data_IF_001656492792
#
_entry.id   IF_001656492792
#
_cell.length_a   1.000
_cell.length_b   1.000
_cell.length_c   1.000
_cell.angle_alpha   90.00
_cell.angle_beta   90.00
_cell.angle_gamma   90.00
#
_symmetry.space_group_name_H-M   'P 1'
#
loop_
_entity.id
_entity.type
_entity.pdbx_description
1 polymer ?
#
# COMPACT_ATOMS: atom_id res chain seq x y z
N UNK A 1 3.04 -14.96 -9.24
CA UNK A 1 2.26 -14.52 -8.41
C UNK A 1 1.26 -15.69 -8.33
N UNK A 2 0.43 -15.90 -7.39
CA UNK A 2 -0.44 -16.99 -6.36
C UNK A 2 -2.17 -16.55 -7.49
N UNK A 3 -2.47 -17.96 -7.27
CA UNK A 3 -4.11 -17.24 -7.69
C UNK A 3 -4.94 -17.08 -6.96
N UNK A 4 -4.11 -17.30 -5.62
CA UNK A 4 -5.61 -17.19 -4.43
C UNK A 4 -5.39 -16.62 -3.22
N UNK A 5 -5.60 -15.46 -2.55
CA UNK A 5 -5.07 -15.31 -1.58
C UNK A 5 -6.09 -14.85 -0.39
N UNK A 6 -5.63 -14.94 1.17
CA UNK A 6 -6.62 -14.12 1.81
C UNK A 6 -6.27 -12.35 1.55
N UNK A 7 -7.48 -11.92 1.46
CA UNK A 7 -7.13 -10.63 1.22
C UNK A 7 -7.76 -9.80 2.40
N UNK A 8 -6.56 -8.91 3.14
CA UNK A 8 -6.65 -7.99 3.85
C UNK A 8 -6.32 -6.47 3.50
N UNK A 9 -7.66 -5.45 2.91
CA UNK A 9 -6.88 -4.57 2.50
C UNK A 9 -6.68 -3.38 3.64
N UNK A 10 -7.05 -4.02 4.79
CA UNK A 10 -6.77 -2.84 5.85
C UNK A 10 -7.86 -1.76 6.22
N UNK A 11 -7.98 -0.76 7.21
CA UNK A 11 -8.88 -0.22 7.92
C UNK A 11 -9.15 1.03 6.98
N UNK A 12 -8.19 1.88 6.45
CA UNK A 12 -8.08 3.07 5.68
C UNK A 12 -8.39 2.09 4.00
N UNK A 13 -8.02 1.40 3.64
CA UNK A 13 -8.69 1.40 2.23
C UNK A 13 -10.27 0.81 2.20
N UNK A 14 -10.83 0.28 4.10
CA UNK A 14 -12.28 -0.42 4.30
C UNK A 14 -13.08 0.85 4.32
N UNK A 15 -12.25 1.82 4.67
CA UNK A 15 -13.58 3.02 5.72
C UNK A 15 -13.47 4.15 4.91
N UNK A 16 -12.31 4.85 4.28
CA UNK A 16 -12.12 6.62 3.99
C UNK A 16 -11.37 6.11 2.99
N UNK A 17 -11.04 5.61 2.20
CA UNK A 17 -9.62 5.56 0.96
C UNK A 17 -10.72 3.64 0.17
N UNK A 18 -12.13 3.96 -0.05
CA UNK A 18 -12.49 2.57 -0.68
C UNK A 18 -12.29 2.33 -2.10
N UNK A 19 -11.31 4.01 -2.81
CA UNK A 19 -10.86 3.81 -4.53
C UNK A 19 -9.86 2.71 -4.49
N UNK A 20 -8.94 2.69 -2.66
CA UNK A 20 -7.76 1.61 -3.02
C UNK A 20 -8.13 0.29 -3.41
N UNK A 21 -9.37 -0.05 -2.56
CA UNK A 21 -9.81 -1.07 -2.04
C UNK A 21 -10.76 -1.17 -3.64
N UNK A 22 -11.10 -0.76 -4.13
CA UNK A 22 -12.40 -1.03 -5.32
C UNK A 22 -11.40 -1.29 -6.31
N UNK A 23 -10.31 -0.60 -6.46
CA UNK A 23 -8.93 -0.32 -7.66
C UNK A 23 -8.04 -1.86 -7.63
N UNK A 24 -8.05 -2.04 -6.53
CA UNK A 24 -7.34 -3.40 -6.14
C UNK A 24 -7.94 -4.41 -6.76
N UNK A 25 -9.19 -4.68 -6.28
CA UNK A 25 -10.67 -5.86 -6.74
C UNK A 25 -10.32 -6.12 -8.20
N UNK A 26 -10.59 -4.87 -9.04
CA UNK A 26 -10.53 -4.68 -10.41
C UNK A 26 -9.36 -5.11 -10.90
N UNK A 27 -8.35 -4.98 -10.54
CA UNK A 27 -6.95 -5.06 -11.38
C UNK A 27 -6.64 -6.78 -10.87
N UNK A 28 -7.28 -7.28 -9.45
CA UNK A 28 -7.07 -8.33 -9.62
C UNK A 28 -7.43 -9.66 -10.76
N UNK A 29 -9.13 -9.17 -10.59
CA UNK A 29 -9.64 -10.06 -12.11
C UNK A 29 -8.47 -10.13 -13.17
N UNK A 30 -7.92 -8.94 -13.40
CA UNK A 30 -7.17 -8.92 -15.17
C UNK A 30 -5.42 -8.97 -14.78
N UNK A 31 -5.24 -9.70 -13.46
CA UNK A 31 -4.05 -10.33 -12.93
C UNK A 31 -4.17 -11.66 -12.91
N UNK A 32 -5.52 -12.30 -12.71
CA UNK A 32 -5.80 -13.62 -12.62
C UNK A 32 -5.71 -14.06 -11.06
N UNK A 33 -5.81 -12.96 -10.36
CA UNK A 33 -5.81 -13.35 -8.86
C UNK A 33 -7.33 -13.52 -8.27
N UNK A 34 -7.15 -14.65 -7.41
CA UNK A 34 -8.51 -14.25 -6.04
C UNK A 34 -8.42 -13.85 -5.41
N UNK A 35 -9.18 -13.08 -4.72
CA UNK A 35 -9.21 -12.24 -3.59
C UNK A 35 -10.14 -13.11 -2.34
N UNK A 36 -9.56 -13.51 -1.56
CA UNK A 36 -10.70 -14.13 -0.38
C UNK A 36 -10.33 -13.20 0.83
N UNK A 37 -12.44 -12.42 0.65
CA UNK A 37 -12.13 -11.95 2.13
C UNK A 37 -12.04 -12.17 3.36
N UNK A 38 -11.24 -11.20 4.17
CA UNK A 38 -11.20 -12.46 5.66
C UNK A 38 -12.83 -11.49 6.54
N UNK A 39 -13.49 -12.07 6.36
CA UNK A 39 -14.71 -11.73 7.35
C UNK A 39 -14.60 -10.96 8.89
N UNK A 40 -15.16 -9.70 8.51
CA UNK A 40 -15.20 -8.95 10.12
C UNK A 40 -13.72 -8.69 10.79
N UNK A 41 -12.64 -8.17 9.88
CA UNK A 41 -11.41 -8.38 10.21
C UNK A 41 -10.94 -6.97 11.13
N UNK A 42 -10.25 -6.93 11.93
CA UNK A 42 -9.69 -5.19 12.57
C UNK A 42 -8.68 -4.51 11.80
N UNK A 43 -8.19 -3.37 13.00
CA UNK A 43 -7.35 -2.92 12.46
C UNK A 43 -6.23 -3.82 12.98
N UNK A 44 -5.10 -3.61 12.23
CA UNK A 44 -3.88 -4.05 12.47
C UNK A 44 -2.88 -3.87 13.64
N UNK A 45 -3.33 -2.56 14.41
CA UNK A 45 -2.73 -1.67 15.28
C UNK A 45 -1.62 -1.28 15.00
N UNK A 46 -1.27 -0.96 14.53
CA UNK A 46 0.17 -0.08 13.90
C UNK A 46 -0.38 1.05 14.70
N UNK A 47 0.95 1.60 14.68
CA UNK A 47 1.29 3.15 15.62
C UNK A 47 0.50 2.99 17.37
N UNK A 48 0.03 4.01 17.89
CA UNK A 48 -0.63 3.77 19.07
C UNK A 48 -0.78 2.89 19.86
N UNK A 49 -1.58 1.63 19.06
CA UNK A 49 -1.89 0.33 19.68
C UNK A 49 -0.69 -0.22 19.73
N UNK A 50 0.45 -0.34 19.05
CA UNK A 50 1.47 -1.04 18.98
C UNK A 50 2.67 -0.82 19.94
N UNK A 51 2.36 0.30 20.11
CA UNK A 51 3.64 0.96 21.06
C UNK A 51 2.86 0.97 22.58
N UNK A 52 1.52 1.17 22.56
CA UNK A 52 0.84 1.51 24.13
C UNK A 52 0.75 -0.05 24.31
N UNK A 53 0.19 -0.58 23.90
CA UNK A 53 -0.48 -2.09 24.01
C UNK A 53 0.19 -3.36 23.04
N UNK A 54 1.96 -3.90 23.32
CA UNK A 54 2.16 -4.25 22.79
C UNK A 54 1.70 -5.74 22.63
N UNK A 55 1.47 -6.53 23.67
CA UNK A 55 0.41 -8.00 23.56
C UNK A 55 -0.67 -7.75 22.99
N UNK A 56 -1.72 -6.50 23.08
CA UNK A 56 -2.89 -6.71 21.83
C UNK A 56 -2.72 -6.58 20.79
N UNK A 57 -1.42 -6.12 20.23
CA UNK A 57 -1.23 -5.73 19.23
C UNK A 57 -0.74 -7.19 18.19
N UNK A 58 -0.55 -8.13 19.23
CA UNK A 58 -0.14 -9.60 18.80
C UNK A 58 -1.27 -10.01 18.98
N UNK A 59 -2.31 -10.13 19.41
CA UNK A 59 -3.92 -10.51 19.52
C UNK A 59 -4.46 -10.28 18.21
N UNK A 60 -4.20 -8.84 17.64
CA UNK A 60 -5.09 -8.54 16.67
C UNK A 60 -4.42 -9.14 15.67
N UNK A 61 -3.28 -9.43 15.78
CA UNK A 61 -2.58 -10.07 14.26
C UNK A 61 -2.70 -10.86 13.80
N UNK A 62 -2.70 -11.88 15.17
CA UNK A 62 -2.81 -13.47 14.79
C UNK A 62 -4.44 -13.90 14.67
N UNK A 63 -4.99 -12.83 15.11
CA UNK A 63 -6.52 -12.82 14.75
C UNK A 63 -6.97 -12.98 13.51
N UNK A 64 -6.20 -12.04 12.82
CA UNK A 64 -6.34 -11.68 11.08
C UNK A 64 -5.54 -12.80 10.60
N UNK A 65 -4.36 -13.22 10.88
CA UNK A 65 -3.73 -14.39 10.47
C UNK A 65 -4.66 -15.59 10.36
N UNK A 66 -4.94 -16.46 11.61
CA UNK A 66 -5.88 -17.38 11.82
C UNK A 66 -7.10 -17.34 11.30
N UNK A 67 -7.92 -15.96 10.87
CA UNK A 67 -9.30 -15.84 10.07
C UNK A 67 -8.22 -16.61 8.66
N UNK A 68 -7.38 -15.61 7.79
CA UNK A 68 -6.70 -16.53 6.94
C UNK A 68 -6.68 -18.12 7.08
N UNK A 69 -6.12 -18.47 7.67
CA UNK A 69 -5.95 -20.06 7.54
C UNK A 69 -7.52 -20.87 8.02
N UNK A 70 -8.20 -20.21 8.56
CA UNK A 70 -9.86 -20.86 8.51
C UNK A 70 -10.29 -20.63 7.03
N UNK A 71 -9.72 -19.72 6.44
CA UNK A 71 -10.55 -19.78 5.18
C UNK A 71 -9.55 -20.25 4.01
N UNK A 72 -9.02 -21.13 4.37
CA UNK A 72 -7.98 -22.34 3.86
C UNK A 72 -7.43 -21.82 3.20
N UNK A 73 -6.25 -20.83 2.78
CA UNK A 73 -4.87 -19.73 2.24
C UNK A 73 -3.73 -19.67 3.42
N UNK A 74 -3.14 -19.97 2.80
CA UNK A 74 -1.58 -19.92 3.31
C UNK A 74 -0.91 -18.62 3.10
N UNK A 75 -1.45 -18.02 2.41
CA UNK A 75 -0.66 -16.51 1.92
C UNK A 75 -2.21 -15.51 2.19
N UNK A 76 -1.35 -14.38 2.74
CA UNK A 76 -2.48 -13.08 3.10
C UNK A 76 -1.35 -12.10 2.54
N UNK A 77 -2.28 -11.62 1.37
CA UNK A 77 -2.09 -10.07 0.62
C UNK A 77 -2.80 -8.97 0.79
N UNK A 78 -2.22 -7.83 1.26
CA UNK A 78 -2.17 -6.43 1.80
C UNK A 78 -2.19 -5.58 0.59
N UNK A 79 -2.62 -4.26 0.48
CA UNK A 79 -1.95 -3.05 -0.19
C UNK A 79 -1.67 -2.12 0.65
N UNK A 80 -1.12 -2.19 2.11
CA UNK A 80 -0.69 -1.22 2.90
C UNK A 80 0.46 -1.89 3.32
N UNK A 81 1.82 -1.11 3.30
CA UNK A 81 2.91 -1.20 3.77
C UNK A 81 2.70 -1.35 5.13
N UNK A 82 2.34 -0.32 5.83
CA UNK A 82 2.21 -0.59 7.42
C UNK A 82 1.84 -1.47 7.89
N UNK A 83 0.40 -2.30 7.10
CA UNK A 83 0.02 -3.52 7.41
C UNK A 83 0.86 -4.61 7.25
N UNK A 84 1.45 -4.62 6.13
CA UNK A 84 2.38 -5.91 5.62
C UNK A 84 3.40 -5.63 7.00
N UNK A 85 4.02 -4.69 7.24
CA UNK A 85 5.25 -4.62 8.34
C UNK A 85 4.38 -5.17 9.17
N UNK A 86 2.93 -4.74 10.02
CA UNK A 86 2.86 -4.91 11.12
C UNK A 86 2.67 -6.42 11.47
N UNK A 87 1.74 -6.94 10.62
CA UNK A 87 1.66 -8.38 10.21
C UNK A 87 2.79 -9.13 10.31
N UNK A 88 3.67 -8.71 8.93
CA UNK A 88 4.88 -9.87 9.51
C UNK A 88 5.74 -9.54 10.75
N UNK A 89 5.61 -8.51 11.50
CA UNK A 89 6.43 -9.14 13.09
C UNK A 89 5.87 -9.66 13.42
N UNK A 90 4.62 -9.31 14.16
CA UNK A 90 3.51 -9.98 14.97
C UNK A 90 3.81 -11.50 14.17
N UNK A 91 3.58 -12.35 13.45
CA UNK A 91 4.18 -13.43 12.37
C UNK A 91 5.44 -13.94 13.16
N UNK A 92 6.72 -13.31 12.65
CA UNK A 92 7.98 -13.77 13.25
C UNK A 92 7.74 -13.48 14.78
N UNK A 93 7.45 -12.69 15.61
CA UNK A 93 7.51 -13.02 17.10
C UNK A 93 6.91 -14.31 17.37
N UNK A 94 5.34 -14.67 16.84
CA UNK A 94 4.50 -15.90 17.15
C UNK A 94 5.27 -17.37 17.35
N UNK A 95 5.88 -17.21 15.51
CA UNK A 95 6.63 -18.34 15.28
C UNK A 95 8.07 -18.53 15.98
N UNK A 96 8.77 -17.53 16.24
CA UNK A 96 10.10 -17.55 17.39
C UNK A 96 9.54 -18.14 18.65
N UNK A 97 7.99 -17.74 19.35
CA UNK A 97 8.13 -18.18 20.50
C UNK A 97 6.97 -19.00 20.99
N UNK A 98 7.05 -20.36 20.91
CA UNK A 98 5.43 -21.55 21.08
C UNK A 98 4.73 -21.22 22.22
N UNK A 99 5.06 -20.17 23.34
CA UNK A 99 4.70 -20.28 24.56
C UNK A 99 3.63 -18.87 24.11
N UNK A 100 4.15 -18.14 23.84
CA UNK A 100 3.17 -16.62 23.40
C UNK A 100 2.53 -17.06 22.41
N UNK A 101 2.65 -17.62 21.51
CA UNK A 101 1.77 -18.20 20.97
C UNK A 101 0.12 -18.91 21.02
N UNK A 102 0.85 -19.61 22.32
CA UNK A 102 -0.22 -20.54 22.91
C UNK A 102 -1.01 -19.86 23.61
N UNK A 103 -0.24 -18.76 24.80
CA UNK A 103 -1.18 -17.87 25.50
C UNK A 103 -1.93 -16.91 24.79
N UNK A 104 -1.43 -16.48 23.00
CA UNK A 104 -2.45 -15.74 22.65
C UNK A 104 -3.58 -16.47 22.03
N UNK A 105 -3.34 -17.67 21.97
CA UNK A 105 -4.54 -18.78 20.95
C UNK A 105 -5.65 -18.38 21.96
N UNK A 106 -4.97 -18.89 23.49
CA UNK A 106 -6.04 -19.31 24.58
C UNK A 106 -6.39 -17.93 24.80
N UNK A 107 -6.08 -17.38 24.73
CA UNK A 107 -6.84 -15.68 24.64
C UNK A 107 -8.03 -15.41 23.38
N UNK A 108 -7.39 -15.77 22.33
CA UNK A 108 -8.38 -15.53 21.06
C UNK A 108 -9.76 -16.20 21.47
N UNK A 109 -9.38 -17.77 21.71
CA UNK A 109 -10.56 -18.66 21.94
C UNK A 109 -11.72 -18.38 23.14
N UNK A 110 -11.08 -17.78 24.26
CA UNK A 110 -12.25 -17.37 25.08
C UNK A 110 -13.29 -16.45 24.48
N UNK A 111 -12.63 -15.30 23.43
CA UNK A 111 -13.42 -14.53 22.59
C UNK A 111 -14.27 -14.86 21.36
N UNK A 112 -13.82 -16.52 21.38
CA UNK A 112 -14.21 -16.98 20.20
C UNK A 112 -13.67 -16.84 19.14
N UNK A 113 -12.57 -16.25 18.49
CA UNK A 113 -11.84 -15.87 17.70
C UNK A 113 -11.21 -17.01 17.13
N UNK A 114 -10.36 -16.78 15.82
CA UNK A 114 -10.00 -17.56 15.34
C UNK A 114 -8.53 -17.78 16.08
N UNK A 115 -8.12 -19.61 16.04
CA UNK A 115 -6.81 -19.41 16.48
C UNK A 115 -5.90 -19.36 15.52
N UNK A 116 -4.41 -19.10 15.77
CA UNK A 116 -3.64 -19.21 14.44
C UNK A 116 -2.12 -20.02 14.76
N UNK A 117 -1.92 -20.96 13.94
CA UNK A 117 -1.03 -22.20 13.61
C UNK A 117 0.49 -21.42 13.28
N UNK A 118 0.59 -20.61 13.21
CA UNK A 118 1.92 -19.60 12.29
C UNK A 118 1.82 -20.03 10.85
N UNK A 119 0.81 -20.47 9.98
CA UNK A 119 1.04 -21.24 8.94
C UNK A 119 1.08 -20.01 7.45
N UNK A 120 1.00 -19.10 7.83
CA UNK A 120 0.50 -17.75 6.90
C UNK A 120 1.60 -16.66 6.65
N UNK A 121 1.81 -16.98 4.87
CA UNK A 121 3.13 -16.16 4.37
C UNK A 121 2.34 -14.66 4.30
N UNK A 122 2.81 -13.25 4.40
CA UNK A 122 2.55 -12.09 4.63
C UNK A 122 2.94 -11.45 3.27
N UNK A 123 2.32 -11.33 2.32
CA UNK A 123 2.82 -10.80 1.23
C UNK A 123 1.89 -9.29 0.56
N UNK A 124 2.57 -8.10 0.12
CA UNK A 124 2.24 -6.91 -0.12
C UNK A 124 1.85 -7.10 -2.13
N UNK A 125 1.07 -6.31 -2.18
CA UNK A 125 0.57 -6.48 -3.22
C UNK A 125 1.61 -5.77 -4.48
N UNK A 126 2.70 -4.97 -4.41
CA UNK A 126 3.37 -4.38 -4.65
C UNK A 126 4.59 -5.60 -5.20
N UNK A 127 4.86 -6.42 -4.21
CA UNK A 127 5.32 -7.81 -4.53
C UNK A 127 5.38 -8.52 -4.68
N UNK A 128 3.74 -8.87 -4.92
CA UNK A 128 3.22 -9.91 -6.16
C UNK A 128 3.32 -9.58 -7.50
N UNK A 129 3.27 -8.45 -7.85
CA UNK A 129 3.28 -7.38 -9.37
C UNK A 129 5.30 -7.69 -9.52
N UNK A 130 5.67 -7.21 -8.41
CA UNK A 130 7.10 -7.44 -8.57
C UNK A 130 8.03 -8.77 -8.92
N UNK A 131 7.41 -9.44 -8.41
CA UNK A 131 8.11 -10.95 -8.19
C UNK A 131 7.69 -12.42 -9.53
N UNK A 132 8.40 -12.80 -9.63
CA UNK A 132 8.53 -14.31 -10.75
C UNK A 132 8.08 -13.14 -12.01
N UNK A 133 6.79 -13.80 -12.45
CA UNK A 133 6.14 -13.15 -13.52
C UNK A 133 5.13 -12.17 -13.09
N UNK A 134 5.04 -11.39 -12.43
CA UNK A 134 4.63 -10.40 -12.23
C UNK A 134 4.28 -9.57 -13.61
N UNK A 135 6.23 -9.32 -13.91
CA UNK A 135 6.13 -7.67 -14.73
C UNK A 135 5.29 -8.35 -15.75
N UNK A 136 5.46 -8.96 -16.22
CA UNK A 136 5.31 -9.74 -17.85
C UNK A 136 3.38 -9.88 -17.59
N UNK A 137 3.00 -10.42 -17.02
CA UNK A 137 1.88 -10.12 -16.60
C UNK A 137 1.01 -8.54 -17.01
N UNK A 138 2.09 -7.79 -16.19
CA UNK A 138 1.49 -6.85 -16.19
C UNK A 138 1.62 -6.02 -17.64
N UNK A 139 2.95 -6.04 -18.42
CA UNK A 139 2.47 -5.91 -19.35
C UNK A 139 1.64 -6.14 -20.70
N UNK A 140 1.43 -7.55 -20.42
CA UNK A 140 0.15 -8.52 -21.17
C UNK A 140 -1.24 -7.52 -20.98
N UNK A 141 -1.73 -7.33 -19.58
CA UNK A 141 -2.80 -6.37 -19.48
C UNK A 141 -2.83 -5.30 -19.69
N UNK A 142 -1.83 -4.71 -19.85
CA UNK A 142 -1.18 -3.24 -20.41
C UNK A 142 -1.82 -2.71 -21.91
N UNK A 143 -2.93 -2.86 -21.67
CA UNK A 143 -3.93 -2.20 -22.94
C UNK A 143 -3.97 -0.74 -23.16
N UNK A 144 -3.93 -0.23 -22.45
CA UNK A 144 -3.87 1.81 -22.61
C UNK A 144 -2.27 1.86 -22.05
N UNK A 145 -0.93 2.07 -22.49
CA UNK A 145 0.16 2.03 -22.25
C UNK A 145 0.02 3.69 -21.64
N UNK A 146 0.74 4.04 -20.64
CA UNK A 146 0.97 5.96 -20.10
C UNK A 146 1.93 6.54 -20.85
N UNK A 147 2.11 6.28 -21.78
CA UNK A 147 2.83 6.80 -22.83
C UNK A 147 3.02 8.62 -22.92
N UNK A 148 4.01 9.03 -22.23
CA UNK A 148 4.21 10.63 -22.21
C UNK A 148 3.70 11.08 -20.78
N UNK A 149 3.71 10.20 -19.64
CA UNK A 149 3.10 10.23 -18.33
C UNK A 149 4.37 10.45 -17.74
N UNK A 150 4.93 10.96 -17.19
CA UNK A 150 5.98 10.95 -15.66
C UNK A 150 5.31 10.90 -14.54
N UNK A 151 5.62 9.58 -13.74
CA UNK A 151 5.47 9.25 -12.01
C UNK A 151 6.49 9.43 -11.14
N UNK A 152 6.35 9.79 -10.47
CA UNK A 152 6.96 10.00 -9.03
C UNK A 152 6.73 8.68 -8.49
N UNK A 153 7.55 7.38 -8.34
CA UNK A 153 7.17 6.29 -7.42
C UNK A 153 7.62 6.96 -5.75
N UNK A 154 6.72 6.65 -5.31
CA UNK A 154 7.02 6.90 -3.41
C UNK A 154 6.92 6.01 -2.95
N UNK A 155 7.68 5.16 -2.06
CA UNK A 155 7.81 4.06 -1.57
C UNK A 155 7.00 4.03 -0.05
N UNK A 156 7.77 5.13 0.32
CA UNK A 156 7.22 5.34 2.06
C UNK A 156 8.74 4.88 2.40
N UNK A 157 8.17 4.55 3.88
CA UNK A 157 9.29 3.92 4.57
C UNK A 157 9.47 1.91 4.87
N UNK A 158 8.14 1.71 5.26
CA UNK A 158 7.55 0.60 6.14
C UNK A 158 7.23 -0.51 4.96
N UNK A 159 7.31 -0.44 3.77
CA UNK A 159 7.25 -1.40 2.54
C UNK A 159 9.28 -2.03 2.54
N UNK A 160 10.18 -0.95 3.06
CA UNK A 160 11.49 -1.13 2.64
C UNK A 160 12.03 -1.54 4.07
N UNK A 161 11.83 -0.83 5.22
CA UNK A 161 12.47 -1.20 6.37
C UNK A 161 11.65 -1.54 7.46
N UNK A 162 12.24 -2.60 8.64
CA UNK A 162 13.31 -3.13 8.52
C UNK A 162 14.02 -4.26 7.88
N UNK A 163 14.43 -4.08 6.76
CA UNK A 163 14.88 -4.95 5.87
C UNK A 163 15.23 -6.76 5.92
N UNK A 164 15.67 -7.10 7.05
CA UNK A 164 15.32 -8.24 7.55
C UNK A 164 14.47 -8.57 7.49
N UNK A 165 13.75 -8.16 8.12
CA UNK A 165 12.15 -8.75 7.93
C UNK A 165 11.40 -8.72 6.84
N UNK A 166 11.68 -7.68 6.03
CA UNK A 166 10.82 -7.63 5.28
C UNK A 166 11.56 -8.51 3.69
N UNK A 167 12.60 -8.28 3.54
CA UNK A 167 13.47 -9.39 2.43
C UNK A 167 12.81 -8.74 1.17
N UNK A 168 12.51 -8.38 0.66
CA UNK A 168 11.85 -7.92 -0.70
C UNK A 168 13.04 -7.47 -1.59
N UNK A 169 13.49 -6.04 -1.72
CA UNK A 169 14.51 -5.63 -2.14
C UNK A 169 15.48 -4.43 -1.06
N UNK A 170 16.36 -3.93 -2.46
CA UNK A 170 17.52 -2.96 -1.46
C UNK A 170 16.87 -1.69 -0.67
N UNK A 171 16.74 -1.77 0.56
CA UNK A 171 16.05 -0.25 1.04
C UNK A 171 16.68 1.08 0.71
N UNK A 172 17.59 0.86 0.48
CA UNK A 172 18.56 2.19 -0.28
C UNK A 172 18.56 2.95 -1.54
N UNK A 173 18.19 1.37 -2.65
CA UNK A 173 17.76 1.56 -3.89
C UNK A 173 16.48 0.64 -4.26
N UNK A 174 15.48 0.75 -3.76
CA UNK A 174 14.46 0.11 -4.35
C UNK A 174 14.53 0.50 -6.16
N UNK A 175 13.65 -0.67 -6.52
CA UNK A 175 12.91 -0.04 -8.20
C UNK A 175 11.97 -0.70 -8.79
N UNK A 176 11.45 -1.62 -7.75
CA UNK A 176 10.08 -2.48 -8.04
C UNK A 176 9.23 -1.69 -8.71
N UNK A 177 8.66 -0.02 -7.82
CA UNK A 177 7.75 0.86 -8.32
C UNK A 177 8.28 1.49 -9.41
N UNK A 178 9.71 1.78 -9.39
CA UNK A 178 9.94 2.20 -11.44
C UNK A 178 9.55 1.18 -12.52
N UNK A 179 10.18 0.08 -12.18
CA UNK A 179 9.65 -1.20 -12.79
C UNK A 179 8.39 -1.28 -13.70
N UNK A 180 7.51 -1.07 -12.70
CA UNK A 180 5.96 -1.32 -12.77
C UNK A 180 5.73 0.02 -13.37
N UNK A 181 5.91 1.15 -12.99
CA UNK A 181 5.75 2.76 -14.10
C UNK A 181 6.27 2.33 -14.99
N UNK A 182 7.15 1.69 -15.38
CA UNK A 182 7.65 1.29 -17.01
C UNK A 182 6.79 0.14 -17.65
N UNK A 183 6.63 -1.01 -16.74
CA UNK A 183 5.24 -2.03 -16.81
C UNK A 183 4.42 -1.56 -17.32
N UNK A 184 3.87 -0.66 -16.85
CA UNK A 184 2.45 0.71 -17.69
C UNK A 184 2.73 1.46 -18.47
N UNK A 185 3.78 1.59 -19.24
CA UNK A 185 4.14 2.48 -20.40
C UNK A 185 4.74 3.93 -19.96
N UNK A 186 4.39 4.20 -18.42
CA UNK A 186 4.96 5.74 -18.10
C UNK A 186 6.28 5.69 -18.02
N UNK A 187 6.53 7.03 -17.56
CA UNK A 187 8.12 7.36 -17.73
C UNK A 187 8.35 7.43 -15.68
N UNK A 188 9.12 6.18 -15.14
CA UNK A 188 9.62 7.10 -13.76
C UNK A 188 10.23 8.39 -13.33
N UNK A 189 10.30 8.76 -12.36
CA UNK A 189 10.75 10.05 -12.12
C UNK A 189 12.29 9.62 -11.11
N UNK A 190 13.25 9.89 -11.34
CA UNK A 190 13.86 9.60 -10.15
C UNK A 190 14.50 10.80 -9.02
N UNK A 191 13.79 10.87 -7.90
CA UNK A 191 14.58 11.68 -6.85
C UNK A 191 14.49 11.09 -5.31
N UNK A 192 15.34 11.92 -4.77
CA UNK A 192 16.30 11.39 -3.72
C UNK A 192 14.95 10.89 -2.24
N UNK A 193 14.10 11.41 -2.39
CA UNK A 193 12.64 11.42 -0.74
C UNK A 193 11.57 10.27 -1.04
N UNK A 194 12.06 9.76 -2.45
CA UNK A 194 11.19 8.62 -2.57
C UNK A 194 10.78 7.80 -1.76
N UNK A 195 11.58 7.44 -0.68
CA UNK A 195 11.72 6.20 0.14
C UNK A 195 12.13 6.92 1.94
N UNK A 196 11.77 8.04 1.59
CA UNK A 196 11.05 8.79 3.36
C UNK A 196 9.50 8.82 3.81
N UNK A 197 9.75 9.31 4.82
CA UNK A 197 8.44 8.38 5.29
C UNK A 197 7.45 9.82 5.29
N UNK A 198 5.96 9.34 5.27
CA UNK A 198 4.72 10.63 4.91
C UNK A 198 4.52 11.02 5.90
N UNK A 199 5.41 11.56 6.68
CA UNK A 199 4.74 12.18 8.08
C UNK A 199 3.25 11.28 8.70
N UNK A 200 2.56 10.11 8.05
CA UNK A 200 1.86 10.23 8.77
C UNK A 200 1.43 10.05 9.88
N UNK A 201 2.95 8.76 10.55
CA UNK A 201 2.20 8.36 11.82
C UNK A 201 2.05 9.33 13.21
N UNK A 202 2.65 10.57 12.85
CA UNK A 202 3.26 11.99 13.67
C UNK A 202 2.19 12.77 13.55
N UNK A 203 0.79 12.81 12.52
CA UNK A 203 0.67 13.84 12.50
C UNK A 203 -0.62 14.73 13.37
N UNK A 204 -1.07 13.47 14.33
CA UNK A 204 -2.02 13.84 15.13
C UNK A 204 -1.14 14.32 16.27
N UNK A 205 0.11 14.03 16.79
CA UNK A 205 0.86 14.46 17.71
C UNK A 205 1.55 15.50 17.17
N UNK A 206 2.04 16.04 16.40
CA UNK A 206 3.25 16.62 15.82
C UNK A 206 2.85 17.05 14.50
N UNK A 207 1.35 17.64 14.09
CA UNK A 207 1.42 17.85 12.38
C UNK A 207 2.18 18.52 11.73
N UNK A 208 2.88 20.06 12.48
CA UNK A 208 4.17 20.65 11.77
C UNK A 208 5.41 20.23 11.38
N UNK A 209 5.78 18.93 11.75
CA UNK A 209 6.71 17.77 11.23
C UNK A 209 6.27 16.75 10.78
N UNK A 210 4.91 16.49 10.41
CA UNK A 210 4.65 15.82 9.35
C UNK A 210 4.45 16.87 8.35
N UNK A 211 4.14 17.90 8.45
CA UNK A 211 4.25 18.77 7.19
C UNK A 211 5.53 18.81 6.47
N UNK A 212 6.47 18.94 7.54
CA UNK A 212 7.99 19.01 7.31
C UNK A 212 8.20 17.75 6.49
N UNK A 213 7.98 16.41 6.84
CA UNK A 213 8.49 15.47 6.11
C UNK A 213 7.45 15.02 4.62
N UNK A 214 6.21 15.71 4.70
CA UNK A 214 5.60 15.82 3.15
C UNK A 214 5.90 17.02 2.16
N UNK A 215 6.76 17.68 2.45
CA UNK A 215 6.76 18.76 1.52
C UNK A 215 7.75 18.29 1.00
N UNK A 216 9.00 17.98 1.51
CA UNK A 216 9.90 17.60 0.16
C UNK A 216 10.15 16.45 -0.58
N UNK A 217 9.22 15.39 -0.28
CA UNK A 217 9.21 14.50 -1.59
C UNK A 217 8.04 15.08 -2.29
N UNK A 218 6.83 16.12 -1.93
CA UNK A 218 6.23 16.56 -3.06
C UNK A 218 6.82 17.98 -4.01
N UNK A 219 7.72 18.57 -3.22
CA UNK A 219 9.11 19.45 -3.68
C UNK A 219 9.64 18.76 -4.75
N UNK A 220 10.47 17.67 -4.54
CA UNK A 220 11.17 17.12 -5.41
C UNK A 220 10.23 16.68 -6.70
N UNK A 221 9.51 15.87 -6.28
CA UNK A 221 8.80 15.16 -7.77
C UNK A 221 8.54 16.26 -8.07
N UNK A 222 8.06 17.83 -7.99
CA UNK A 222 7.36 18.68 -8.93
C UNK A 222 8.65 18.84 -9.56
N UNK A 223 9.69 19.36 -8.90
CA UNK A 223 11.30 19.53 -9.68
C UNK A 223 11.56 19.28 -10.77
N UNK A 224 11.29 17.41 -10.68
CA UNK A 224 11.82 16.45 -11.57
C UNK A 224 11.00 16.75 -12.51
N UNK A 225 9.61 17.24 -12.42
CA UNK A 225 8.99 17.54 -13.85
C UNK A 225 7.55 15.94 -13.51
N UNK A 226 7.11 15.37 -12.59
CA UNK A 226 6.36 14.44 -12.41
C UNK A 226 4.95 15.42 -12.79
N UNK A 227 4.09 13.99 -13.44
CA UNK A 227 2.51 14.71 -13.69
C UNK A 227 1.43 14.16 -12.74
N UNK A 228 1.93 13.01 -12.24
CA UNK A 228 1.71 12.54 -11.08
C UNK A 228 2.72 11.42 -10.13
N UNK A 229 2.34 11.06 -8.73
CA UNK A 229 3.39 10.36 -7.60
C UNK A 229 2.25 9.15 -7.47
N UNK A 230 2.97 8.17 -7.51
CA UNK A 230 2.25 6.50 -7.13
C UNK A 230 2.82 6.05 -5.90
N UNK A 231 2.37 5.53 -4.73
CA UNK A 231 2.43 4.96 -4.08
C UNK A 231 1.39 3.65 -3.86
N UNK A 232 2.18 2.62 -3.00
CA UNK A 232 1.86 0.91 -2.93
C UNK A 232 0.96 1.37 -1.41
N UNK A 233 0.74 2.14 -0.36
CA UNK A 233 0.53 2.44 0.69
C UNK A 233 -0.84 3.62 0.79
N UNK A 234 -2.03 3.01 1.81
CA UNK A 234 -3.00 3.82 1.60
C UNK A 234 -2.97 5.45 2.67
N UNK A 235 -1.87 4.57 3.79
CA UNK A 235 -1.79 6.03 4.88
C UNK A 235 -0.48 7.19 4.06
N UNK A 236 0.57 6.47 3.49
CA UNK A 236 1.30 8.04 2.28
C UNK A 236 0.02 7.99 1.27
N UNK A 237 -1.05 7.29 0.52
CA UNK A 237 -1.75 7.72 0.08
C UNK A 237 -2.82 8.81 0.51
N UNK A 238 -3.49 8.59 1.65
CA UNK A 238 -3.80 9.94 2.04
C UNK A 238 -3.31 11.04 2.79
N UNK A 239 -2.10 10.65 3.20
CA UNK A 239 -0.78 11.92 3.48
C UNK A 239 -0.95 13.02 2.35
N UNK A 240 -0.13 12.19 1.64
CA UNK A 240 0.53 12.71 0.31
C UNK A 240 -0.87 13.61 -0.67
N UNK A 241 -1.68 13.29 -0.38
CA UNK A 241 -3.15 13.85 -1.39
C UNK A 241 -4.02 14.71 -0.45
N UNK A 242 -4.19 14.42 0.68
CA UNK A 242 -4.68 15.08 1.59
C UNK A 242 -4.53 16.23 2.50
N UNK A 243 -2.90 16.49 2.55
CA UNK A 243 -2.27 17.49 3.17
C UNK A 243 -1.23 18.63 2.17
N UNK A 244 -1.57 18.13 0.77
CA UNK A 244 -1.23 19.58 -0.06
C UNK A 244 -1.43 20.84 0.20
N UNK A 245 -3.03 21.02 0.17
CA UNK A 245 -3.23 22.30 1.14
C UNK A 245 -2.82 23.04 1.44
N UNK A 246 -2.31 22.08 3.19
CA UNK A 246 -1.66 22.82 4.06
C UNK A 246 0.01 22.90 4.03
N UNK A 247 0.72 21.38 2.57
CA UNK A 247 2.16 21.82 2.78
C UNK A 247 2.09 22.92 1.72
N UNK A 248 1.20 23.51 0.68
CA UNK A 248 1.59 24.44 -0.29
C UNK A 248 1.73 26.08 0.59
N UNK A 249 0.60 25.83 1.46
CA UNK A 249 0.50 27.41 2.64
C UNK A 249 2.35 27.15 3.45
N UNK A 250 2.68 25.99 4.04
CA UNK A 250 3.71 26.11 4.76
C UNK A 250 5.08 26.18 4.00
N UNK A 251 5.01 25.86 2.69
CA UNK A 251 6.52 26.11 1.78
C UNK A 251 6.06 27.04 1.30
N UNK A 252 5.07 27.62 1.11
CA UNK A 252 4.89 28.88 0.08
C UNK A 252 5.38 28.53 -1.56
N UNK A 253 4.32 27.41 -1.52
CA UNK A 253 5.16 26.50 -3.43
C UNK A 253 3.43 26.05 -3.76
N UNK A 254 2.60 26.10 -4.78
CA UNK A 254 2.05 25.42 -4.72
C UNK A 254 2.24 24.12 -4.92
N UNK A 255 1.64 22.86 -4.26
CA UNK A 255 1.36 21.46 -4.26
C UNK A 255 -0.30 21.38 -4.97
N UNK A 256 -0.45 20.50 -5.85
CA UNK A 256 -0.99 20.00 -6.90
C UNK A 256 -0.95 19.09 -7.74
N UNK A 257 0.19 18.23 -7.00
CA UNK A 257 0.17 16.66 -7.49
C UNK A 257 -0.92 15.46 -7.60
N UNK A 258 -1.21 14.56 -8.37
CA UNK A 258 -2.48 14.01 -8.17
C UNK A 258 -1.48 12.66 -7.41
N UNK A 259 -2.35 11.80 -7.12
CA UNK A 259 -1.38 10.74 -5.68
C UNK A 259 -2.48 9.61 -6.18
N UNK A 260 -1.63 8.38 -7.03
CA UNK A 260 -2.09 7.43 -7.43
C UNK A 260 -1.73 6.78 -6.65
N UNK A 261 -2.74 5.40 -6.14
CA UNK A 261 -2.25 4.03 -6.03
C UNK A 261 -2.04 3.22 -6.94
N UNK A 262 -0.89 2.21 -6.37
CA UNK A 262 0.05 1.58 -7.23
C UNK A 262 -1.66 0.48 -8.29
N UNK A 263 -2.87 0.18 -7.30
CA UNK A 263 -3.48 -0.32 -8.02
C UNK A 263 -4.36 0.57 -8.69
N UNK A 264 -4.27 1.98 -9.25
CA UNK A 264 -5.01 2.54 -9.56
C UNK A 264 -3.85 3.17 -11.12
N UNK A 265 -2.88 2.94 -10.92
CA UNK A 265 -1.78 3.37 -12.36
C UNK A 265 -2.22 1.89 -13.24
N UNK A 266 -2.21 0.82 -12.16
CA UNK A 266 -2.07 -0.08 -12.76
C UNK A 266 -3.52 -0.82 -13.67
N UNK A 267 -4.78 -0.21 -13.30
CA UNK A 267 -5.65 0.01 -13.59
C UNK A 267 -5.64 0.90 -14.76
N UNK A 268 -5.37 1.93 -14.33
CA UNK A 268 -5.13 2.64 -15.68
C UNK A 268 -4.56 2.24 -17.03
N UNK A 269 -3.24 1.53 -17.10
CA UNK A 269 -2.40 1.14 -17.92
C UNK A 269 -3.61 -0.24 -18.73
N UNK A 270 -4.28 -1.06 -18.10
CA UNK A 270 -5.02 -2.37 -18.31
C UNK A 270 -6.66 -1.91 -18.79
N UNK A 271 -6.36 -0.55 -19.12
CA UNK A 271 -7.91 0.36 -19.54
C UNK A 271 -8.83 0.05 -18.89
N UNK A 272 -8.76 0.36 -17.50
CA UNK A 272 -9.90 0.47 -16.70
C UNK A 272 -10.30 1.93 -16.36
N UNK A 273 -11.69 2.20 -16.83
CA UNK A 273 -12.01 3.74 -16.60
C UNK A 273 -11.61 4.45 -15.41
N UNK A 274 -11.69 6.11 -15.75
CA UNK A 274 -11.51 6.78 -14.43
C UNK A 274 -12.95 6.61 -13.43
N UNK A 275 -13.79 6.14 -13.36
CA UNK A 275 -15.03 5.46 -12.63
C UNK A 275 -14.83 4.52 -12.06
N UNK A 276 -14.05 3.49 -12.26
CA UNK A 276 -14.04 2.19 -12.19
C UNK A 276 -13.35 2.17 -11.18
N UNK A 277 -11.76 2.79 -10.95
CA UNK A 277 -10.39 3.68 -10.17
C UNK A 277 -10.79 4.70 -9.46
N UNK A 278 -11.96 5.06 -9.42
CA UNK A 278 -12.40 5.89 -8.09
C UNK A 278 -11.69 7.27 -8.44
N UNK A 279 -11.55 8.03 -9.22
CA UNK A 279 -10.29 8.94 -9.20
C UNK A 279 -10.90 10.35 -8.64
N UNK A 280 -12.62 10.36 -8.63
CA UNK A 280 -13.29 11.41 -8.11
C UNK A 280 -12.75 11.57 -6.60
N UNK A 281 -12.53 10.71 -6.12
CA UNK A 281 -12.58 10.64 -4.41
C UNK A 281 -11.43 10.99 -3.81
N UNK A 282 -10.47 11.58 -5.24
CA UNK A 282 -9.28 12.46 -4.38
C UNK A 282 -9.24 13.98 -4.35
N UNK A 283 -8.68 14.31 -3.08
CA UNK A 283 -8.62 15.20 -2.77
C UNK A 283 -7.85 16.50 -4.06
N UNK A 284 -6.79 16.29 -4.25
CA UNK A 284 -6.21 16.86 -5.21
C UNK A 284 -6.59 16.54 -6.94
N UNK A 285 -7.06 17.03 -7.63
CA UNK A 285 -7.81 16.04 -8.78
C UNK A 285 -6.90 15.92 -9.78
N UNK A 286 -6.94 14.45 -10.06
CA UNK A 286 -6.36 13.72 -10.60
C UNK A 286 -6.62 14.20 -12.44
N UNK A 287 -7.42 15.71 -12.91
CA UNK A 287 -7.38 15.52 -14.14
C UNK A 287 -6.57 15.89 -15.25
N UNK A 288 -6.18 16.60 -14.41
CA UNK A 288 -4.51 16.40 -15.70
C UNK A 288 -4.03 15.67 -16.27
N UNK A 289 -3.92 14.66 -15.39
CA UNK A 289 -3.32 13.24 -15.85
C UNK A 289 -4.43 12.32 -16.50
N UNK A 290 -5.86 12.18 -15.41
CA UNK A 290 -6.55 11.05 -16.06
C UNK A 290 -7.19 11.73 -17.88
N UNK A 291 -7.48 12.81 -18.03
CA UNK A 291 -7.46 13.77 -18.97
C UNK A 291 -6.13 12.70 -20.44
N UNK A 292 -5.22 12.94 -19.96
CA UNK A 292 -3.68 12.50 -20.99
C UNK A 292 -4.42 11.30 -21.19
N UNK A 293 -4.60 10.34 -19.80
CA UNK A 293 -4.80 9.02 -20.07
C UNK A 293 -6.25 8.78 -21.14
N UNK A 294 -7.02 9.17 -20.65
CA UNK A 294 -8.47 8.89 -21.14
C UNK A 294 -8.72 9.55 -22.24
N UNK A 295 -8.33 10.97 -22.64
CA UNK A 295 -9.27 11.32 -23.95
C UNK A 295 -7.79 11.16 -25.07
N UNK A 296 -6.71 10.95 -24.68
CA UNK A 296 -5.67 10.88 -26.10
C UNK A 296 -4.95 11.99 -26.51
N UNK A 297 -4.69 13.51 -25.77
CA UNK A 297 -4.67 14.43 -26.29
C UNK A 297 -2.82 14.43 -25.33
#
# INVERSE_FOLDING_TARGET
MKSSYAYYPGCLASLSQKELDTSTRAIADKLGMTLVDIPGFTCCGAGDVHEARPEYYLHLNARILGQAEQLGQDTLMTICNVCTLNLRQANAKLQADPELLERVNRNLKEVGAASYSGGVDVRHLLWEIAEGDGYEKLKQIAEKPLTGIKIAPFYGCQILRPSRLLGFEDPDRPQSLERIIEACGAEAVDYPSKIKCCGFPIVLARAEVALGELIQPLAEAKEAGADAMVTPCPLCHLSLDAWQGKASREADMEFDLPIFHLAQLVGAAAGLSYDELQFKRHVVKAYPVTDKIYQGV
#
